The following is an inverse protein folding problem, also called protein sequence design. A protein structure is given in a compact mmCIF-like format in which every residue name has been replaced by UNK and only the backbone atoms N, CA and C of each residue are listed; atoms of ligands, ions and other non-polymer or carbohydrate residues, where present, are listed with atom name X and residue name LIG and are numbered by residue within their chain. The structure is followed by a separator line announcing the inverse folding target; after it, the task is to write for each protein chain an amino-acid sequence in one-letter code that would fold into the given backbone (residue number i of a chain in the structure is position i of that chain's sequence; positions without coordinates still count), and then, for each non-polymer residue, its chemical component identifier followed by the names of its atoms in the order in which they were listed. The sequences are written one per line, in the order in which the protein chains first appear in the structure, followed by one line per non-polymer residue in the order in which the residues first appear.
data_IF_758422927829
#
_entry.id   IF_758422927829
#
_cell.length_a   1.000
_cell.length_b   1.000
_cell.length_c   1.000
_cell.angle_alpha   90.00
_cell.angle_beta   90.00
_cell.angle_gamma   90.00
#
_symmetry.space_group_name_H-M   'P 1'
#
loop_
_entity.id
_entity.type
_entity.pdbx_description
1 polymer ?
#
# COMPACT_ATOMS: atom_id res chain seq x y z
N UNK A 1 19.60 3.53 -14.00
CA UNK A 1 18.25 3.86 -14.09
C UNK A 1 17.50 4.21 -13.29
N UNK A 2 16.62 5.26 -13.48
CA UNK A 2 15.84 6.02 -12.80
C UNK A 2 14.82 4.86 -12.57
N UNK A 3 14.51 3.68 -11.92
CA UNK A 3 13.52 2.90 -11.53
C UNK A 3 12.17 3.85 -11.17
N UNK A 4 11.13 3.35 -12.28
CA UNK A 4 9.66 4.53 -12.16
C UNK A 4 9.18 3.68 -11.12
N UNK A 5 7.82 4.56 -11.07
CA UNK A 5 7.18 4.22 -10.39
C UNK A 5 6.18 2.61 -11.28
N UNK A 6 6.06 3.03 -12.93
CA UNK A 6 5.53 1.98 -13.60
C UNK A 6 6.51 0.47 -13.78
N UNK A 7 8.05 0.63 -13.24
CA UNK A 7 8.28 -0.51 -12.81
C UNK A 7 7.95 -1.63 -11.89
N UNK A 8 7.88 -0.67 -10.84
CA UNK A 8 6.99 -1.08 -9.38
C UNK A 8 6.16 -1.27 -9.53
N UNK A 9 4.96 -1.10 -9.86
CA UNK A 9 3.23 -1.56 -10.30
C UNK A 9 3.62 -2.87 -11.29
N UNK A 10 4.66 -2.79 -12.24
CA UNK A 10 4.82 -3.99 -12.69
C UNK A 10 5.44 -5.21 -11.59
N UNK A 11 5.94 -5.35 -10.83
CA UNK A 11 6.84 -6.18 -9.81
C UNK A 11 5.76 -6.31 -8.57
N UNK A 12 4.99 -5.26 -8.76
CA UNK A 12 3.63 -5.61 -7.62
C UNK A 12 2.60 -6.76 -8.27
N UNK A 13 2.47 -6.37 -9.58
CA UNK A 13 1.46 -7.55 -10.57
C UNK A 13 1.92 -8.70 -10.66
N UNK A 14 2.96 -8.33 -10.97
CA UNK A 14 4.10 -10.13 -11.25
C UNK A 14 4.17 -10.85 -9.80
N UNK A 15 3.69 -9.79 -8.49
CA UNK A 15 3.81 -10.68 -6.83
C UNK A 15 5.32 -10.73 -6.36
N UNK A 16 6.28 -9.75 -7.57
CA UNK A 16 7.75 -9.96 -6.77
C UNK A 16 7.56 -8.42 -5.91
N UNK A 17 6.63 -8.60 -5.04
CA UNK A 17 6.21 -7.73 -3.61
C UNK A 17 7.26 -7.21 -2.75
N UNK A 18 7.96 -8.19 -2.48
CA UNK A 18 9.56 -7.60 -1.96
C UNK A 18 10.43 -6.90 -2.30
N UNK A 19 10.77 -6.68 -3.51
CA UNK A 19 11.66 -5.93 -4.48
C UNK A 19 11.15 -4.82 -4.52
N UNK A 20 9.63 -4.52 -4.67
CA UNK A 20 8.71 -3.21 -4.99
C UNK A 20 9.06 -2.50 -4.00
N UNK A 21 8.47 -3.49 -2.40
CA UNK A 21 8.44 -2.43 -1.14
C UNK A 21 10.22 -1.86 -0.93
N UNK A 22 11.01 -2.61 -1.34
CA UNK A 22 12.42 -2.13 -1.09
C UNK A 22 12.94 -0.94 -2.07
N UNK A 23 11.76 -0.54 -2.94
CA UNK A 23 12.65 0.31 -3.90
C UNK A 23 11.40 1.73 -3.55
N UNK A 24 10.29 1.63 -3.12
CA UNK A 24 9.33 2.06 -2.41
C UNK A 24 9.53 2.55 -1.04
N UNK A 25 10.30 1.68 -0.90
CA UNK A 25 11.09 2.59 1.04
C UNK A 25 12.41 3.75 0.34
N UNK A 26 12.95 2.98 -0.44
CA UNK A 26 14.17 3.99 -1.31
C UNK A 26 13.31 5.25 -1.20
N UNK A 27 12.29 5.33 -2.59
CA UNK A 27 11.95 6.36 -2.96
C UNK A 27 11.31 6.91 -1.52
N UNK A 28 10.92 6.37 -0.31
CA UNK A 28 10.23 7.81 0.37
C UNK A 28 11.72 8.02 1.28
N UNK A 29 12.81 6.86 1.50
CA UNK A 29 14.04 7.63 2.04
C UNK A 29 14.96 8.93 1.02
N UNK A 30 14.41 8.94 -0.24
CA UNK A 30 15.01 10.12 -1.12
C UNK A 30 13.84 11.54 -1.00
N UNK A 31 13.28 11.33 -0.18
CA UNK A 31 11.93 12.50 0.29
C UNK A 31 10.60 12.31 -1.33
N UNK A 32 10.67 11.23 -1.74
CA UNK A 32 9.55 11.32 -2.22
C UNK A 32 8.22 11.42 -1.80
N UNK A 33 7.83 12.40 -1.35
CA UNK A 33 6.39 12.67 -0.39
C UNK A 33 5.46 12.38 -0.91
N UNK A 34 4.56 11.54 -2.14
CA UNK A 34 3.80 11.20 -2.66
C UNK A 34 2.80 10.69 -2.65
N UNK A 35 1.79 10.66 -2.47
CA UNK A 35 0.51 9.92 -2.04
C UNK A 35 0.78 8.69 -2.77
N UNK A 36 0.95 8.70 -3.91
CA UNK A 36 1.77 6.99 -5.01
C UNK A 36 2.04 6.40 -4.51
N UNK A 37 3.24 6.93 -3.29
CA UNK A 37 4.51 6.35 -3.18
C UNK A 37 3.87 5.24 -2.27
N UNK A 38 3.28 5.83 -1.34
CA UNK A 38 2.36 4.95 -0.08
C UNK A 38 1.33 3.91 -0.56
N UNK A 39 0.69 4.72 -1.22
CA UNK A 39 -0.60 3.71 -2.23
C UNK A 39 0.04 2.91 -2.71
N UNK A 40 1.13 2.30 -3.56
CA UNK A 40 1.80 1.02 -4.24
C UNK A 40 2.52 0.75 -3.20
N UNK A 41 2.99 0.99 -1.74
CA UNK A 41 3.49 0.54 -0.49
C UNK A 41 2.46 -0.26 0.11
N UNK A 42 1.49 -0.05 -0.12
CA UNK A 42 0.12 -0.39 0.44
C UNK A 42 -0.36 -1.40 -0.19
N UNK A 43 -0.75 -1.41 -1.53
CA UNK A 43 -0.99 -2.45 -2.83
C UNK A 43 0.38 -3.53 -2.47
N UNK A 44 1.55 -3.40 -2.20
CA UNK A 44 2.53 -4.48 -1.80
C UNK A 44 2.37 -5.03 -0.83
N UNK A 45 2.41 -4.26 0.17
CA UNK A 45 1.88 -5.23 1.95
C UNK A 45 0.53 -6.24 1.57
N UNK A 46 -0.25 -5.85 0.86
CA UNK A 46 -1.76 -6.35 0.65
C UNK A 46 -1.53 -7.31 0.01
N UNK A 47 -0.93 -7.50 -1.31
CA UNK A 47 -0.53 -8.51 -1.89
C UNK A 47 0.50 -9.47 -1.21
N UNK A 48 1.15 -9.44 -0.08
CA UNK A 48 1.96 -9.70 0.58
C UNK A 48 1.37 -10.43 1.97
N UNK A 49 0.11 -10.14 1.73
CA UNK A 49 -1.30 -10.67 3.03
C UNK A 49 -0.55 -10.08 4.29
N UNK A 50 0.10 -8.94 4.64
CA UNK A 50 0.48 -7.93 5.73
C UNK A 50 -0.55 -6.89 5.62
N UNK A 51 -1.73 -7.02 5.75
CA UNK A 51 -2.84 -6.21 6.65
C UNK A 51 -2.60 -5.27 7.32
N UNK A 52 -1.96 -4.97 8.22
CA UNK A 52 -1.62 -4.08 8.78
C UNK A 52 -0.48 -3.00 8.03
N UNK A 53 0.17 -3.28 7.37
CA UNK A 53 0.95 -2.51 6.78
C UNK A 53 0.63 -2.15 5.38
N UNK A 54 -0.09 -2.64 4.85
CA UNK A 54 -1.60 -2.15 3.78
C UNK A 54 -2.16 -0.53 4.66
N UNK A 55 -3.31 -1.37 5.35
CA UNK A 55 -3.81 -0.13 5.92
C UNK A 55 -3.24 1.01 6.39
N UNK A 56 -1.76 0.87 7.42
CA UNK A 56 -1.25 1.68 7.77
C UNK A 56 -0.56 2.67 6.53
N UNK A 57 -0.10 1.99 5.52
CA UNK A 57 0.67 3.01 4.02
C UNK A 57 -0.77 3.59 3.13
N UNK A 58 -1.93 2.67 3.42
CA UNK A 58 -3.17 3.63 2.43
C UNK A 58 -3.59 4.54 3.46
N UNK A 59 -2.95 4.92 4.96
CA UNK A 59 -3.62 6.05 5.52
C UNK A 59 -2.81 7.40 5.60
N UNK A 60 -1.50 7.05 5.19
CA UNK A 60 -0.16 7.97 5.26
C UNK A 60 -0.78 8.34 3.45
N UNK A 61 -1.05 7.40 2.30
CA UNK A 61 -1.80 8.21 0.90
C UNK A 61 -2.82 9.18 1.31
N UNK A 62 -3.71 8.62 2.20
CA UNK A 62 -5.20 9.88 2.31
C UNK A 62 -4.39 10.70 2.72
N UNK A 63 -3.66 10.64 3.83
CA UNK A 63 -3.41 12.09 4.60
C UNK A 63 -2.62 12.85 3.97
N UNK A 64 -1.73 12.56 3.05
CA UNK A 64 -1.11 13.20 1.58
C UNK A 64 -1.88 13.77 0.51
N UNK A 65 -3.14 13.01 0.46
CA UNK A 65 -4.18 13.36 -0.71
C UNK A 65 -5.45 12.37 -0.60
N UNK A 66 -6.50 13.18 0.28
CA UNK A 66 -7.27 12.51 0.40
C UNK A 66 -8.38 12.63 -0.95
N UNK A 67 -7.88 12.80 -1.82
CA UNK A 67 -8.85 11.92 -3.41
C UNK A 67 -7.82 11.29 -4.33
N UNK A 68 -6.64 10.44 -3.44
CA UNK A 68 -6.16 9.39 -4.05
C UNK A 68 -6.89 8.17 -3.86
N UNK A 69 -6.43 7.17 -4.81
CA UNK A 69 -7.12 5.62 -4.70
C UNK A 69 -7.19 5.11 -3.59
N UNK A 70 -6.56 5.47 -2.32
CA UNK A 70 -5.87 4.83 -1.15
C UNK A 70 -7.05 5.17 -0.35
N UNK A 71 -7.91 5.56 -0.86
CA UNK A 71 -9.11 5.32 0.28
C UNK A 71 -10.02 4.21 0.08
N UNK A 72 -10.58 3.93 -1.05
CA UNK A 72 -10.79 2.97 -1.75
C UNK A 72 -10.40 1.55 -1.33
N UNK A 73 -9.23 1.24 -1.95
CA UNK A 73 -8.24 0.10 -1.38
C UNK A 73 -7.56 -0.02 0.03
N UNK A 74 -7.98 1.09 1.16
CA UNK A 74 -8.38 0.92 2.28
C UNK A 74 -9.65 -0.10 2.73
N UNK A 75 -10.47 0.62 2.63
CA UNK A 75 -12.28 0.43 2.58
C UNK A 75 -12.00 -1.67 2.39
N UNK A 76 -11.32 -1.51 1.21
CA UNK A 76 -11.43 -2.98 0.71
C UNK A 76 -10.47 -4.35 1.59
N UNK A 77 -9.27 -3.57 1.91
CA UNK A 77 -9.16 -4.26 2.98
C UNK A 77 -9.55 -4.39 4.41
N UNK A 78 -10.09 -3.64 4.69
CA UNK A 78 -11.23 -3.76 5.70
C UNK A 78 -12.45 -4.39 5.44
N UNK A 79 -12.69 -4.43 4.42
CA UNK A 79 -13.59 -5.24 4.06
C UNK A 79 -13.53 -6.59 4.29
N UNK A 80 -11.98 -7.17 3.29
CA UNK A 80 -11.55 -8.63 3.73
C UNK A 80 -11.39 -8.78 5.28
N UNK A 81 -11.08 -7.50 6.06
CA UNK A 81 -10.42 -8.69 7.78
C UNK A 81 -11.83 -8.54 8.12
N UNK A 82 -13.03 -7.69 7.79
CA UNK A 82 -13.96 -7.74 8.35
C UNK A 82 -15.22 -9.32 7.85
N UNK A 83 -14.74 -10.10 6.87
CA UNK A 83 -15.19 -10.98 6.45
C UNK A 83 -14.58 -12.37 7.11
N UNK A 84 -13.38 -12.13 7.33
CA UNK A 84 -12.37 -12.81 7.94
C UNK A 84 -13.09 -13.38 9.05
N UNK A 85 -12.95 -12.15 9.73
CA UNK A 85 -12.86 -11.56 12.01
C UNK A 85 -14.13 -11.12 11.82
N UNK A 86 -15.41 -11.61 11.86
CA UNK A 86 -16.27 -10.92 12.58
C UNK A 86 -15.95 -10.73 13.82
N UNK A 87 -15.30 -11.25 14.82
CA UNK A 87 -14.50 -10.43 15.96
C UNK A 87 -13.63 -9.48 16.30
N UNK A 88 -13.02 -8.83 15.24
CA UNK A 88 -11.86 -8.18 15.03
C UNK A 88 -12.69 -6.80 15.54
N UNK A 89 -13.80 -6.38 15.86
CA UNK A 89 -14.60 -4.80 16.12
C UNK A 89 -15.30 -5.31 17.09
N UNK A 90 -15.31 -5.98 17.82
CA UNK A 90 -16.29 -5.95 18.80
C UNK A 90 -15.21 -5.92 20.31
N UNK A 91 -14.87 -4.96 20.96
CA UNK A 91 -14.62 -4.53 21.61
C UNK A 91 -15.83 -3.64 22.59
#
# INVERSE_FOLDING_TARGET
MKESLTDIKLLINEGNVSTAIDLLNQLIAQDSTKAEVYYLLGNAYRKQGNWQGALNNYQEAIDLDPESPANEAKNMVLDILNFYNKDMFNQ
#
